data_IF_354637291377
#
_entry.id   IF_354637291377
#
_cell.length_a   1.000
_cell.length_b   1.000
_cell.length_c   1.000
_cell.angle_alpha   90.00
_cell.angle_beta   90.00
_cell.angle_gamma   90.00
#
_symmetry.space_group_name_H-M   'P 1'
#
loop_
_entity.id
_entity.type
_entity.pdbx_description
1 polymer ?
#
# COMPACT_ATOMS: atom_id res chain seq x y z
N UNK A 1 3.93 23.77 -23.77
CA UNK A 1 2.79 23.67 -22.53
C UNK A 1 3.57 24.04 -21.63
N UNK A 2 2.62 24.83 -20.19
CA UNK A 2 3.07 25.05 -19.27
C UNK A 2 2.56 24.51 -17.83
N UNK A 3 3.31 23.96 -17.12
CA UNK A 3 3.44 23.49 -15.66
C UNK A 3 3.45 24.89 -14.12
N UNK A 4 2.02 24.75 -13.71
CA UNK A 4 1.94 25.06 -12.49
C UNK A 4 3.13 24.46 -11.22
N UNK A 5 3.97 25.31 -10.97
CA UNK A 5 4.69 24.15 -9.72
C UNK A 5 3.88 24.50 -8.85
N UNK A 6 4.25 23.68 -7.75
CA UNK A 6 3.39 24.06 -6.13
C UNK A 6 4.55 22.83 -5.39
N UNK A 7 5.23 23.37 -4.33
CA UNK A 7 5.91 22.25 -3.52
C UNK A 7 6.75 21.23 -4.28
N UNK A 8 7.65 21.80 -5.45
CA UNK A 8 8.18 20.87 -6.67
C UNK A 8 7.20 19.93 -7.31
N UNK A 9 6.21 19.75 -7.16
CA UNK A 9 4.79 18.84 -7.67
C UNK A 9 4.13 19.69 -9.18
N UNK A 10 4.14 19.10 -10.06
CA UNK A 10 3.34 19.93 -11.07
C UNK A 10 1.74 19.78 -10.94
N UNK A 11 1.26 20.74 -10.52
CA UNK A 11 -0.32 20.60 -10.06
C UNK A 11 -1.32 20.75 -10.82
N UNK A 12 -0.76 21.59 -12.01
CA UNK A 12 -1.65 22.05 -13.37
C UNK A 12 -0.60 22.12 -14.35
N UNK A 13 -1.48 21.18 -15.59
CA UNK A 13 -0.76 21.67 -16.96
C UNK A 13 -1.77 22.50 -17.60
N UNK A 14 -0.66 23.75 -18.59
CA UNK A 14 -2.24 24.00 -20.12
C UNK A 14 -1.47 24.57 -21.02
N UNK A 15 -2.13 24.57 -22.18
CA UNK A 15 -1.36 25.19 -23.41
C UNK A 15 -1.77 26.64 -23.33
N UNK A 16 -2.24 27.35 -22.63
CA UNK A 16 -2.29 28.61 -22.87
C UNK A 16 -0.86 28.99 -22.20
N UNK A 17 -0.52 30.25 -22.94
CA UNK A 17 0.72 31.33 -22.13
C UNK A 17 -0.12 31.95 -20.68
N UNK A 18 0.56 31.36 -19.46
CA UNK A 18 0.33 32.12 -18.54
C UNK A 18 0.47 33.52 -18.36
N UNK A 19 1.56 33.76 -18.97
CA UNK A 19 1.72 35.59 -18.86
C UNK A 19 1.09 36.20 -18.88
N UNK A 20 0.83 37.32 -17.67
CA UNK A 20 -0.09 38.43 -17.20
C UNK A 20 -1.46 37.97 -17.42
N UNK A 21 -1.85 36.26 -17.60
CA UNK A 21 -3.17 35.54 -16.87
C UNK A 21 -3.28 35.28 -16.10
N UNK A 22 -2.84 35.30 -15.14
CA UNK A 22 -2.72 34.47 -13.15
C UNK A 22 -1.89 35.06 -12.76
N UNK A 23 -1.92 34.71 -11.47
CA UNK A 23 -1.72 35.72 -10.24
C UNK A 23 -0.16 35.75 -10.04
N UNK A 24 0.56 36.57 -10.04
CA UNK A 24 1.87 36.76 -10.63
C UNK A 24 2.79 35.64 -9.15
N UNK A 25 2.31 34.61 -8.42
CA UNK A 25 2.79 34.74 -7.36
C UNK A 25 2.92 32.25 -7.84
N UNK A 26 2.51 32.35 -8.93
CA UNK A 26 2.12 31.57 -9.43
C UNK A 26 3.41 31.12 -10.12
N UNK A 27 3.95 30.01 -9.70
CA UNK A 27 5.11 29.73 -10.75
C UNK A 27 5.00 28.77 -11.94
N UNK A 28 4.75 29.58 -13.29
CA UNK A 28 4.74 28.38 -14.15
C UNK A 28 6.55 28.20 -14.89
N UNK A 29 6.44 26.83 -15.16
CA UNK A 29 7.27 26.66 -16.41
C UNK A 29 6.93 25.97 -17.45
N UNK A 30 7.64 26.51 -18.23
CA UNK A 30 7.49 25.58 -19.74
C UNK A 30 7.65 24.33 -19.53
N UNK A 31 7.07 23.17 -20.29
CA UNK A 31 7.47 21.79 -20.56
C UNK A 31 7.07 20.93 -21.70
N UNK A 32 7.29 20.34 -21.64
CA UNK A 32 7.03 18.84 -23.05
C UNK A 32 5.37 18.91 -22.68
N UNK A 33 5.12 17.84 -23.46
CA UNK A 33 3.61 17.17 -24.04
C UNK A 33 3.12 16.41 -22.91
N UNK A 34 4.26 15.62 -22.41
CA UNK A 34 4.09 14.34 -21.46
C UNK A 34 4.48 15.04 -20.54
N UNK A 35 4.42 16.30 -20.06
CA UNK A 35 4.11 16.41 -18.69
C UNK A 35 3.00 16.31 -18.35
N UNK A 36 2.37 15.64 -17.02
CA UNK A 36 1.72 16.08 -15.96
C UNK A 36 1.52 15.93 -14.81
N UNK A 37 0.29 16.60 -14.53
CA UNK A 37 -0.18 16.74 -12.80
C UNK A 37 -0.04 15.33 -11.93
N UNK A 38 1.14 15.78 -10.99
CA UNK A 38 1.72 14.51 -10.00
C UNK A 38 3.12 14.80 -10.43
N UNK A 39 3.48 15.07 -11.48
CA UNK A 39 4.86 14.96 -11.84
C UNK A 39 5.67 16.00 -11.32
N UNK A 40 7.31 15.27 -10.68
CA UNK A 40 7.78 16.50 -9.84
C UNK A 40 8.70 17.33 -10.55
N UNK A 41 9.03 18.59 -10.43
CA UNK A 41 10.00 19.18 -11.05
C UNK A 41 11.23 19.56 -10.29
N UNK A 42 12.45 18.93 -10.12
CA UNK A 42 13.94 19.70 -9.69
C UNK A 42 14.55 21.08 -9.72
N UNK A 43 13.53 21.74 -10.48
CA UNK A 43 14.50 23.20 -11.00
C UNK A 43 15.16 23.16 -12.38
N UNK A 44 14.86 22.03 -12.99
CA UNK A 44 15.44 22.25 -14.65
C UNK A 44 14.88 21.10 -15.39
N UNK A 45 14.50 20.03 -14.33
CA UNK A 45 14.12 18.77 -15.49
C UNK A 45 12.48 18.38 -14.67
N UNK A 46 11.47 17.76 -15.36
CA UNK A 46 10.30 17.08 -14.94
C UNK A 46 10.89 15.69 -14.82
N UNK A 47 10.25 15.03 -13.76
CA UNK A 47 9.98 13.24 -13.96
C UNK A 47 9.28 12.73 -13.41
N UNK A 48 8.64 11.79 -13.89
CA UNK A 48 7.32 11.06 -13.38
C UNK A 48 7.29 11.37 -11.39
N UNK A 49 5.97 11.47 -11.05
CA UNK A 49 5.39 11.38 -9.94
C UNK A 49 6.31 10.21 -9.02
N UNK A 50 6.93 10.54 -7.58
CA UNK A 50 7.40 9.38 -7.54
C UNK A 50 6.40 8.29 -7.07
N UNK A 51 7.23 6.87 -7.50
CA UNK A 51 6.34 5.63 -7.82
C UNK A 51 6.25 5.38 -6.48
N UNK A 52 4.51 5.07 -5.81
CA UNK A 52 3.85 4.77 -4.16
C UNK A 52 5.37 3.71 -3.73
N UNK A 53 5.41 4.11 -2.76
CA UNK A 53 6.34 3.64 -2.11
C UNK A 53 5.99 1.95 -1.83
N UNK A 54 6.75 1.10 -2.33
CA UNK A 54 6.59 -0.39 -1.96
C UNK A 54 6.32 -0.54 -0.68
N UNK A 55 7.65 -0.51 0.69
CA UNK A 55 7.20 -1.04 1.84
C UNK A 55 6.37 -0.26 1.91
N UNK A 56 5.47 0.83 1.93
CA UNK A 56 4.13 1.43 2.54
C UNK A 56 3.45 0.56 1.97
N UNK A 57 2.88 0.07 0.56
CA UNK A 57 2.20 -0.67 0.03
C UNK A 57 2.11 -1.85 0.43
N UNK A 58 3.10 -2.84 1.17
CA UNK A 58 3.33 -4.11 1.45
C UNK A 58 3.02 -4.14 3.03
N UNK A 59 3.45 -2.98 3.82
CA UNK A 59 3.03 -2.82 5.24
C UNK A 59 1.89 -2.92 5.50
N UNK A 60 0.93 -1.95 4.31
CA UNK A 60 -1.00 -1.85 4.26
C UNK A 60 -1.12 -3.19 4.15
N UNK A 61 -0.57 -3.64 2.64
CA UNK A 61 -1.20 -5.35 2.44
C UNK A 61 -1.25 -5.91 3.80
N UNK A 62 -0.13 -5.95 4.59
CA UNK A 62 0.21 -6.88 5.75
C UNK A 62 -0.67 -6.70 7.04
N UNK A 63 -0.72 -5.61 7.01
CA UNK A 63 -2.07 -5.08 7.80
C UNK A 63 -3.50 -5.79 7.73
N UNK A 64 -3.59 -5.14 6.20
CA UNK A 64 -5.10 -6.14 5.91
C UNK A 64 -5.39 -7.28 5.89
N UNK A 65 -4.18 -8.32 5.20
CA UNK A 65 -3.99 -10.09 5.94
C UNK A 65 -4.28 -9.96 7.28
N UNK A 66 -3.29 -9.61 8.33
CA UNK A 66 -3.90 -9.88 9.64
C UNK A 66 -4.69 -9.52 10.11
N UNK A 67 -5.90 -8.37 9.65
CA UNK A 67 -7.01 -8.06 9.94
C UNK A 67 -8.00 -9.35 9.39
N UNK A 68 -7.86 -9.60 8.23
CA UNK A 68 -9.06 -10.46 7.32
C UNK A 68 -8.91 -11.71 8.31
N UNK A 69 -7.85 -12.19 9.15
CA UNK A 69 -8.00 -13.42 9.58
C UNK A 69 -7.92 -13.41 11.20
N UNK A 70 -8.25 -11.91 11.74
CA UNK A 70 -8.78 -12.22 13.18
C UNK A 70 -9.24 -12.74 14.04
N UNK A 71 -10.61 -12.43 13.44
CA UNK A 71 -11.53 -12.80 13.80
C UNK A 71 -11.81 -14.34 13.71
N UNK A 72 -11.10 -15.53 13.11
CA UNK A 72 -10.64 -16.92 12.77
C UNK A 72 -10.15 -17.13 14.05
N UNK A 73 -9.09 -16.30 14.62
CA UNK A 73 -8.30 -16.50 16.23
C UNK A 73 -9.40 -16.44 17.42
N UNK A 74 -9.91 -15.01 17.20
CA UNK A 74 -10.93 -14.70 18.42
C UNK A 74 -12.13 -15.88 18.34
N UNK A 75 -12.73 -16.10 17.33
CA UNK A 75 -13.57 -17.36 17.20
C UNK A 75 -13.24 -18.88 17.87
N UNK A 76 -12.01 -19.13 17.19
CA UNK A 76 -11.24 -20.31 17.95
C UNK A 76 -11.25 -20.49 19.62
N UNK A 77 -10.66 -18.89 19.90
CA UNK A 77 -10.35 -18.74 21.56
C UNK A 77 -12.04 -18.75 22.37
N UNK A 78 -12.57 -18.30 21.63
CA UNK A 78 -14.55 -17.97 22.12
C UNK A 78 -14.19 -19.73 22.26
N UNK A 79 -14.22 -20.71 21.53
CA UNK A 79 -15.15 -22.05 21.32
C UNK A 79 -14.20 -23.09 22.52
N UNK A 80 -12.89 -22.55 22.74
CA UNK A 80 -12.18 -22.95 23.61
C UNK A 80 -12.39 -22.54 25.16
N UNK A 81 -12.24 -20.98 25.73
CA UNK A 81 -13.28 -20.84 26.60
C UNK A 81 -14.58 -21.56 27.05
N UNK A 82 -15.47 -21.51 26.05
CA UNK A 82 -16.61 -22.34 26.34
C UNK A 82 -16.60 -23.20 26.29
N UNK A 83 -15.64 -23.95 26.53
CA UNK A 83 -15.57 -25.62 26.20
C UNK A 83 -16.32 -26.74 25.25
N UNK A 84 -16.57 -25.36 24.28
CA UNK A 84 -17.28 -26.30 22.86
C UNK A 84 -16.39 -26.80 21.95
N UNK A 85 -16.77 -27.86 20.97
CA UNK A 85 -15.90 -28.17 19.90
C UNK A 85 -15.47 -27.61 18.93
N UNK A 86 -13.84 -27.11 18.67
CA UNK A 86 -13.50 -26.38 18.19
C UNK A 86 -13.94 -26.09 16.67
N UNK A 87 -14.48 -25.37 15.84
CA UNK A 87 -14.12 -25.64 14.58
C UNK A 87 -13.15 -25.76 13.43
N UNK A 88 -11.79 -25.41 14.07
CA UNK A 88 -10.44 -25.81 13.79
C UNK A 88 -9.74 -27.04 13.66
N UNK A 89 -9.30 -27.52 13.66
CA UNK A 89 -8.67 -28.49 14.36
C UNK A 89 -7.05 -27.83 14.93
N UNK A 90 -6.57 -28.63 16.26
CA UNK A 90 -5.33 -27.58 16.72
C UNK A 90 -4.36 -27.74 15.47
N UNK A 91 -4.20 -28.14 14.56
CA UNK A 91 -3.09 -28.11 13.34
C UNK A 91 -3.29 -27.20 12.70
N UNK A 92 -4.73 -26.92 12.15
CA UNK A 92 -4.98 -26.18 11.65
C UNK A 92 -4.93 -24.54 12.30
N UNK A 93 -5.01 -24.32 13.88
CA UNK A 93 -4.91 -23.27 14.62
C UNK A 93 -3.66 -23.03 14.50
N UNK A 94 -2.49 -24.18 14.94
CA UNK A 94 -1.00 -23.71 14.62
C UNK A 94 -0.84 -23.60 13.42
N UNK A 95 -1.26 -23.81 12.40
CA UNK A 95 -0.81 -23.04 11.33
C UNK A 95 -1.16 -21.87 10.94
N UNK A 96 -2.48 -21.39 11.48
CA UNK A 96 -2.66 -19.80 11.20
C UNK A 96 -2.11 -19.47 12.13
N UNK A 97 -1.60 -19.70 13.49
CA UNK A 97 -0.51 -18.94 14.54
C UNK A 97 0.69 -18.41 13.64
N UNK A 98 0.99 -19.85 13.19
CA UNK A 98 2.12 -19.53 12.20
C UNK A 98 2.33 -18.65 10.86
N UNK A 99 1.46 -18.62 10.61
CA UNK A 99 0.88 -17.18 8.99
C UNK A 99 0.72 -16.12 9.29
N UNK A 100 0.01 -15.82 10.40
CA UNK A 100 -0.02 -14.59 11.39
C UNK A 100 1.64 -14.16 11.76
N UNK A 101 2.12 -15.15 12.52
CA UNK A 101 3.82 -14.63 12.68
C UNK A 101 4.64 -14.16 11.79
N UNK A 102 4.51 -15.12 10.65
CA UNK A 102 4.89 -14.98 8.97
C UNK A 102 4.69 -13.61 8.85
N UNK A 103 3.82 -13.19 8.83
CA UNK A 103 2.85 -11.74 8.33
C UNK A 103 3.76 -10.47 9.24
N UNK A 104 3.78 -10.88 10.49
CA UNK A 104 4.37 -9.69 11.67
C UNK A 104 5.75 -9.74 11.44
N UNK A 105 6.56 -11.00 10.99
CA UNK A 105 8.02 -10.79 10.80
C UNK A 105 8.22 -10.18 9.04
N UNK A 106 7.01 -10.14 8.36
CA UNK A 106 7.46 -9.92 6.95
C UNK A 106 8.40 -8.81 6.84
N UNK A 107 8.33 -7.35 7.64
CA UNK A 107 8.69 -5.97 7.41
C UNK A 107 10.15 -6.20 7.60
N UNK A 108 10.49 -7.04 8.80
CA UNK A 108 11.77 -7.54 9.20
C UNK A 108 12.50 -8.76 8.25
N UNK A 109 11.90 -9.13 6.91
CA UNK A 109 12.20 -10.52 6.57
C UNK A 109 13.31 -9.40 5.52
N UNK A 110 14.33 -10.24 5.46
CA UNK A 110 15.79 -9.32 4.32
C UNK A 110 15.11 -9.72 2.44
N UNK A 111 13.68 -10.46 2.36
CA UNK A 111 13.09 -10.27 1.17
C UNK A 111 12.07 -9.36 1.08
N UNK A 112 11.75 -8.66 1.90
CA UNK A 112 10.76 -7.13 2.01
C UNK A 112 11.64 -6.26 1.03
N UNK A 113 10.81 -5.70 0.36
CA UNK A 113 9.05 -5.34 -0.11
C UNK A 113 8.90 -6.61 -1.26
N UNK A 114 9.47 -7.71 -1.61
CA UNK A 114 9.25 -8.32 -2.81
C UNK A 114 7.48 -8.95 -2.79
N UNK A 115 6.81 -8.25 -3.07
CA UNK A 115 5.62 -9.03 -3.14
C UNK A 115 5.67 -10.55 -3.49
N UNK A 116 6.28 -11.20 -4.52
CA UNK A 116 6.64 -12.32 -4.91
C UNK A 116 7.24 -13.41 -3.26
N UNK A 117 8.03 -13.07 -2.98
CA UNK A 117 8.19 -13.66 -1.32
C UNK A 117 7.27 -13.40 -0.11
N UNK A 118 5.89 -13.00 -0.58
CA UNK A 118 4.91 -12.53 0.75
C UNK A 118 4.56 -13.92 1.44
N UNK A 119 4.11 -14.37 2.43
CA UNK A 119 3.58 -15.18 3.72
C UNK A 119 2.89 -15.87 2.55
N UNK A 120 2.53 -17.02 2.76
CA UNK A 120 1.34 -17.79 1.72
C UNK A 120 0.43 -18.30 2.90
N UNK A 121 -0.71 -17.49 2.47
CA UNK A 121 -1.80 -18.47 3.28
C UNK A 121 -2.46 -19.80 3.09
N UNK A 122 -1.87 -20.70 4.49
CA UNK A 122 -2.90 -22.00 4.25
C UNK A 122 -4.40 -22.04 3.61
N UNK A 123 -4.49 -23.08 2.63
CA UNK A 123 -5.37 -22.93 1.54
C UNK A 123 -7.00 -23.19 2.58
N UNK A 124 -7.02 -24.20 3.27
CA UNK A 124 -7.62 -24.31 4.24
C UNK A 124 -8.48 -22.91 4.95
N UNK A 125 -7.63 -21.94 4.98
CA UNK A 125 -8.79 -21.07 5.14
C UNK A 125 -9.45 -19.91 4.44
N UNK A 126 -9.14 -20.20 2.93
CA UNK A 126 -10.22 -19.88 2.15
C UNK A 126 -11.40 -20.98 2.29
N UNK A 127 -11.93 -21.89 2.47
CA UNK A 127 -12.64 -22.69 3.19
C UNK A 127 -13.41 -21.80 4.46
N UNK A 128 -12.71 -20.89 5.08
CA UNK A 128 -13.43 -20.56 6.50
C UNK A 128 -14.42 -19.52 5.97
N UNK A 129 -15.78 -19.23 6.61
CA UNK A 129 -16.77 -18.46 6.22
C UNK A 129 -16.89 -17.83 7.56
N UNK A 130 -17.16 -16.55 7.90
CA UNK A 130 -17.42 -15.29 8.86
C UNK A 130 -18.87 -15.40 9.15
#
# INVERSE_FOLDING_TARGET
>A
MWALIVDDVVREVTEIDPAGRFHPSLTWVGCDTDVAPGDRYDGGAFGPPPADDPTEAERAWRDGEIAAHEWLVSRHRAEVELQRDTTLTAEQYAELLQYLQALRDWPAAEAFPDSAQRPTAPPWIAEQTQ
#
